data_IF_461078959229
#
_entry.id   IF_461078959229
#
_cell.length_a   1.000
_cell.length_b   1.000
_cell.length_c   1.000
_cell.angle_alpha   90.00
_cell.angle_beta   90.00
_cell.angle_gamma   90.00
#
_symmetry.space_group_name_H-M   'P 1'
#
loop_
_entity.id
_entity.type
_entity.pdbx_description
1 polymer ?
#
# COMPACT_ATOMS: atom_id res chain seq x y z
N UNK A 1 -8.48 -31.77 -5.59
CA UNK A 1 -7.90 -30.63 -4.96
C UNK A 1 -8.36 -29.31 -4.85
N UNK A 2 -9.31 -29.24 -3.74
CA UNK A 2 -9.46 -27.95 -3.94
C UNK A 2 -8.59 -27.03 -3.52
N UNK A 3 -7.85 -25.67 -4.32
CA UNK A 3 -7.12 -24.64 -4.23
C UNK A 3 -7.72 -23.62 -3.32
N UNK A 4 -7.82 -23.14 -2.14
CA UNK A 4 -8.22 -22.25 -1.59
C UNK A 4 -8.32 -21.01 -2.13
N UNK A 5 -9.84 -20.67 -2.47
CA UNK A 5 -9.63 -19.01 -2.81
C UNK A 5 -9.37 -18.25 -1.81
N UNK A 6 -7.96 -17.73 -1.72
CA UNK A 6 -7.52 -16.64 -0.64
C UNK A 6 -8.12 -15.46 -1.62
N UNK A 7 -9.31 -15.06 -1.44
CA UNK A 7 -10.89 -13.92 -1.32
C UNK A 7 -9.56 -12.88 -0.25
N UNK A 8 -8.67 -12.05 -1.10
CA UNK A 8 -7.78 -11.25 0.05
C UNK A 8 -8.50 -9.59 -0.28
N UNK A 9 -9.07 -10.30 1.36
CA UNK A 9 -9.56 -8.84 2.01
C UNK A 9 -8.20 -8.13 2.27
N UNK A 10 -7.78 -7.20 1.90
CA UNK A 10 -6.24 -6.40 1.98
C UNK A 10 -7.13 -4.77 2.32
N UNK A 11 -6.89 -4.55 3.77
CA UNK A 11 -7.18 -3.42 4.47
C UNK A 11 -8.42 -4.63 5.51
N UNK A 12 -8.08 -5.59 6.16
CA UNK A 12 -8.83 -6.03 7.11
C UNK A 12 -9.42 -5.51 7.96
N UNK A 13 -8.88 -4.24 8.35
CA UNK A 13 -9.38 -3.01 9.40
C UNK A 13 -10.63 -2.12 9.09
N UNK A 14 -10.46 -1.89 8.10
CA UNK A 14 -11.29 -0.59 7.16
C UNK A 14 -11.03 -0.01 7.59
N UNK A 15 -9.61 1.03 7.98
CA UNK A 15 -9.38 1.94 8.20
C UNK A 15 -8.44 2.74 7.18
N UNK A 16 -8.60 4.11 7.35
CA UNK A 16 -7.83 5.13 6.79
C UNK A 16 -7.88 6.26 7.92
N UNK A 17 -6.50 6.86 7.39
CA UNK A 17 -5.83 8.07 7.98
C UNK A 17 -5.72 8.77 6.73
N UNK A 18 -5.81 10.09 6.62
CA UNK A 18 -5.81 11.02 5.65
C UNK A 18 -5.20 12.54 6.06
N UNK A 19 -3.71 12.57 5.45
CA UNK A 19 -2.92 13.82 6.24
C UNK A 19 -2.93 15.04 5.32
N UNK A 20 -3.13 16.37 5.74
CA UNK A 20 -3.73 17.28 4.55
C UNK A 20 -1.37 18.08 5.03
N UNK A 21 -1.09 18.16 4.10
CA UNK A 21 0.15 19.12 3.91
C UNK A 21 -0.16 20.01 2.56
N UNK A 22 0.86 21.02 2.71
CA UNK A 22 0.62 22.17 1.60
C UNK A 22 1.55 21.49 0.18
N UNK A 23 2.42 21.12 0.57
CA UNK A 23 3.29 20.47 -0.53
C UNK A 23 3.49 18.61 -0.36
N UNK A 24 3.78 17.48 -1.08
CA UNK A 24 3.81 16.39 -0.90
C UNK A 24 5.84 16.10 -1.09
N UNK A 25 6.50 16.27 0.01
CA UNK A 25 7.90 16.38 0.17
C UNK A 25 8.55 14.76 0.81
N UNK A 26 9.78 14.75 0.77
CA UNK A 26 10.51 13.81 1.35
C UNK A 26 10.09 13.82 2.73
N UNK A 27 10.05 14.99 3.45
CA UNK A 27 9.81 15.12 4.95
C UNK A 27 8.56 14.61 5.30
N UNK A 28 7.14 15.03 4.53
CA UNK A 28 5.99 14.50 4.67
C UNK A 28 6.49 12.86 4.66
N UNK A 29 7.01 12.33 3.78
CA UNK A 29 7.02 10.99 4.07
C UNK A 29 7.79 10.60 4.80
N UNK A 30 8.78 10.71 5.45
CA UNK A 30 9.45 10.54 6.79
C UNK A 30 8.57 10.29 8.10
N UNK A 31 8.01 12.05 7.73
CA UNK A 31 6.39 12.28 8.92
C UNK A 31 5.75 10.83 9.27
N UNK A 32 5.13 10.51 7.69
CA UNK A 32 4.06 10.08 7.57
C UNK A 32 4.13 8.45 8.22
N UNK A 33 5.75 8.34 7.64
CA UNK A 33 6.03 6.78 8.14
C UNK A 33 6.14 6.91 9.96
N UNK A 34 6.74 7.76 10.28
CA UNK A 34 7.12 7.69 11.88
C UNK A 34 5.12 7.73 12.45
N UNK A 35 4.69 8.42 12.28
CA UNK A 35 3.04 8.70 12.65
C UNK A 35 2.45 7.33 12.48
N UNK A 36 2.73 6.41 11.54
CA UNK A 36 2.30 5.24 11.43
C UNK A 36 2.67 4.13 11.80
N UNK A 37 3.97 4.26 12.58
CA UNK A 37 4.80 3.20 13.85
C UNK A 37 4.56 3.70 15.10
N UNK A 38 4.34 4.80 14.87
CA UNK A 38 4.21 4.96 17.01
C UNK A 38 2.84 5.71 17.20
N UNK A 39 2.29 6.05 16.19
CA UNK A 39 0.75 5.97 16.67
C UNK A 39 -0.34 5.68 16.40
N UNK A 40 -0.38 5.04 14.95
CA UNK A 40 -1.40 4.03 14.37
C UNK A 40 -0.91 2.89 14.70
N UNK A 41 0.05 2.01 14.88
CA UNK A 41 0.39 1.00 15.09
C UNK A 41 2.03 0.72 15.99
N UNK A 42 1.56 1.31 17.23
CA UNK A 42 3.00 1.04 18.16
C UNK A 42 2.88 -0.28 18.71
N UNK A 43 2.41 -1.27 19.06
CA UNK A 43 2.28 -2.49 19.28
C UNK A 43 2.82 -3.36 17.48
N UNK A 44 2.32 -2.89 16.72
CA UNK A 44 3.07 -3.84 15.79
C UNK A 44 4.60 -3.93 15.73
N UNK A 45 4.66 -5.65 15.71
CA UNK A 45 6.20 -5.95 15.23
C UNK A 45 6.72 -5.79 14.18
N UNK A 46 5.59 -6.07 12.79
CA UNK A 46 6.20 -5.46 11.83
C UNK A 46 4.93 -5.06 10.57
N UNK A 47 4.75 -4.19 9.78
CA UNK A 47 3.89 -3.49 8.89
C UNK A 47 4.48 -3.68 7.43
N UNK A 48 3.68 -4.44 7.12
CA UNK A 48 3.48 -4.77 5.31
C UNK A 48 2.80 -3.50 4.50
N UNK A 49 3.80 -2.75 3.88
CA UNK A 49 3.25 -1.21 3.49
C UNK A 49 3.31 -1.44 1.91
N UNK A 50 2.78 -1.54 1.42
CA UNK A 50 2.17 -1.24 0.09
C UNK A 50 2.54 0.56 -0.62
N UNK A 51 3.05 0.87 -1.40
CA UNK A 51 3.76 1.92 -1.54
C UNK A 51 3.57 2.33 -2.99
N UNK A 52 3.13 3.36 -3.77
CA UNK A 52 3.04 3.85 -5.21
C UNK A 52 5.26 4.50 -5.37
N UNK A 53 5.42 3.61 -6.39
CA UNK A 53 7.00 3.93 -6.81
C UNK A 53 7.22 5.20 -7.36
N UNK A 54 6.68 6.56 -6.46
CA UNK A 54 7.81 7.57 -6.41
C UNK A 54 9.27 7.84 -5.62
N UNK A 55 9.40 8.53 -6.26
CA UNK A 55 11.11 9.08 -5.96
C UNK A 55 11.85 9.24 -4.43
N UNK A 56 10.23 9.77 -3.43
CA UNK A 56 10.26 10.33 -2.26
C UNK A 56 9.90 8.87 -1.24
N UNK A 57 9.57 8.11 -1.39
CA UNK A 57 8.95 7.00 -0.88
C UNK A 57 9.96 5.84 -1.05
N UNK A 58 11.10 6.40 -0.36
CA UNK A 58 12.32 5.41 -0.26
C UNK A 58 12.96 5.36 1.78
N UNK A 59 13.73 4.31 1.92
CA UNK A 59 14.54 3.83 2.94
C UNK A 59 15.04 5.21 3.51
N UNK A 60 15.62 5.99 2.45
CA UNK A 60 16.80 7.00 2.59
C UNK A 60 16.16 8.21 3.36
N UNK A 61 14.89 8.81 2.72
CA UNK A 61 14.26 9.76 2.87
C UNK A 61 13.63 9.83 4.56
N UNK A 62 13.97 8.56 5.21
CA UNK A 62 13.72 8.61 6.65
C UNK A 62 15.16 9.25 7.66
N UNK A 63 16.28 8.72 6.59
CA UNK A 63 17.58 8.96 7.36
C UNK A 63 17.82 10.33 6.92
N UNK A 64 17.20 10.85 5.94
CA UNK A 64 17.62 12.31 5.34
C UNK A 64 16.77 13.16 6.12
N UNK A 65 15.63 12.45 6.93
CA UNK A 65 14.71 13.69 7.87
C UNK A 65 15.06 13.35 9.08
N UNK A 66 14.93 11.98 9.80
CA UNK A 66 14.91 11.26 11.34
C UNK A 66 16.47 11.49 11.80
N UNK A 67 16.74 11.26 13.26
CA UNK A 67 18.05 10.82 13.79
C UNK A 67 18.19 9.83 13.22
N UNK A 68 19.21 9.48 13.09
CA UNK A 68 19.50 8.16 12.36
C UNK A 68 19.46 6.62 12.97
N UNK A 69 19.24 6.83 14.43
CA UNK A 69 19.09 5.65 15.03
C UNK A 69 16.86 5.97 15.30
N UNK A 70 16.57 6.58 15.04
CA UNK A 70 14.95 6.91 14.61
C UNK A 70 14.33 6.19 13.61
N UNK A 71 15.22 6.79 12.68
CA UNK A 71 15.11 6.38 11.00
C UNK A 71 15.59 4.72 11.08
N UNK A 72 16.03 4.40 11.73
CA UNK A 72 16.40 2.71 12.15
C UNK A 72 15.51 2.05 12.53
N UNK A 73 14.95 2.32 13.37
CA UNK A 73 14.36 1.76 14.55
C UNK A 73 12.69 2.06 13.76
N UNK A 74 12.18 2.89 12.79
CA UNK A 74 10.90 2.74 12.26
C UNK A 74 11.17 1.75 10.67
N UNK A 75 12.09 2.15 10.11
CA UNK A 75 12.70 1.43 9.00
C UNK A 75 12.31 -0.26 9.00
N UNK A 76 12.87 -0.91 10.86
CA UNK A 76 13.00 -1.91 11.15
C UNK A 76 11.53 -2.64 11.15
N UNK A 77 10.36 -2.00 11.20
CA UNK A 77 8.82 -1.92 11.63
C UNK A 77 8.23 -2.19 10.41
N UNK A 78 9.18 -1.55 9.06
CA UNK A 78 8.34 -1.30 7.75
C UNK A 78 8.87 -2.48 6.56
N UNK A 79 8.08 -3.49 6.38
CA UNK A 79 8.17 -3.87 5.04
C UNK A 79 7.58 -3.39 3.85
N UNK A 80 8.53 -2.91 3.20
CA UNK A 80 8.12 -2.01 1.75
C UNK A 80 7.39 -2.99 0.63
N UNK A 81 6.73 -2.53 -0.12
CA UNK A 81 6.08 -3.34 -1.11
C UNK A 81 5.63 -2.13 -2.00
N UNK A 82 6.51 -2.27 -3.66
CA UNK A 82 6.02 -1.31 -4.16
C UNK A 82 5.34 -1.92 -5.38
N UNK A 83 4.63 -0.81 -5.76
CA UNK A 83 3.86 -1.24 -6.84
C UNK A 83 4.31 -1.22 -8.22
N UNK A 84 4.27 -2.14 -9.14
CA UNK A 84 5.04 -1.91 -10.53
C UNK A 84 4.90 -0.39 -11.00
N UNK A 85 5.79 0.08 -11.61
CA UNK A 85 5.58 0.95 -12.54
C UNK A 85 5.09 0.88 -13.44
N UNK A 86 4.05 2.40 -13.33
CA UNK A 86 2.56 2.23 -14.86
C UNK A 86 1.76 1.42 -14.11
N UNK A 87 1.76 0.52 -12.69
CA UNK A 87 0.50 -0.08 -12.34
C UNK A 87 -0.13 0.66 -10.92
N UNK A 88 -0.42 2.09 -11.23
CA UNK A 88 -1.24 2.97 -10.34
C UNK A 88 -2.43 2.17 -9.86
N UNK A 89 -3.52 1.49 -10.68
CA UNK A 89 -4.71 0.52 -11.10
C UNK A 89 -4.71 -0.28 -9.81
N UNK A 90 -3.54 -0.86 -9.31
CA UNK A 90 -2.87 -1.46 -8.50
C UNK A 90 -2.83 -1.05 -7.37
N UNK A 91 -3.02 0.04 -6.82
CA UNK A 91 -2.62 1.05 -5.72
C UNK A 91 -3.68 1.42 -4.66
N UNK A 92 -3.99 0.73 -3.53
CA UNK A 92 -5.17 1.04 -2.86
C UNK A 92 -5.44 2.02 -1.95
N UNK A 93 -4.34 2.44 -2.31
CA UNK A 93 -4.12 4.62 -1.36
C UNK A 93 -4.82 5.28 -2.75
N UNK A 94 -5.05 4.82 -4.31
CA UNK A 94 -5.46 5.31 -5.03
C UNK A 94 -6.49 5.31 -5.04
N UNK A 95 -6.97 4.05 -5.03
CA UNK A 95 -8.84 3.77 -4.97
C UNK A 95 -9.48 4.91 -3.83
N UNK A 96 -8.66 4.59 -2.46
CA UNK A 96 -9.06 5.80 -1.36
C UNK A 96 -9.01 7.12 -1.62
N UNK A 97 -8.26 7.28 -2.27
CA UNK A 97 -7.99 9.14 -2.87
C UNK A 97 -9.23 9.10 -3.82
N UNK A 98 -9.43 8.56 -4.79
CA UNK A 98 -10.30 8.37 -5.74
C UNK A 98 -12.09 8.13 -4.89
N UNK A 99 -12.19 7.56 -3.88
CA UNK A 99 -13.40 7.64 -3.62
C UNK A 99 -13.57 9.12 -2.61
N UNK A 100 -12.42 9.86 -2.02
CA UNK A 100 -12.67 10.93 -1.37
C UNK A 100 -12.38 11.61 -2.09
N UNK A 101 -12.18 11.74 -3.33
CA UNK A 101 -12.36 12.97 -4.58
C UNK A 101 -13.87 13.21 -4.45
N UNK A 102 -14.70 11.84 -5.21
CA UNK A 102 -16.24 11.91 -5.47
C UNK A 102 -16.97 12.27 -4.35
N UNK A 103 -16.04 11.97 -2.69
CA UNK A 103 -17.44 12.19 -2.14
C UNK A 103 -17.41 13.86 -0.90
N UNK A 104 -15.81 14.19 -1.16
CA UNK A 104 -15.70 15.32 -0.10
C UNK A 104 -14.79 16.11 -1.14
N UNK A 105 -14.08 16.10 -1.92
CA UNK A 105 -13.62 16.69 -2.67
C UNK A 105 -13.78 17.35 -4.28
N UNK A 106 -15.14 17.04 -4.31
CA UNK A 106 -15.94 17.07 -5.82
C UNK A 106 -16.23 18.50 -5.86
N UNK A 107 -15.67 19.63 -4.85
CA UNK A 107 -16.15 20.93 -4.63
C UNK A 107 -15.33 21.96 -4.64
N UNK A 108 -15.54 23.22 -4.95
CA UNK A 108 -14.40 24.55 -3.97
C UNK A 108 -14.22 24.30 -2.68
N UNK A 109 -12.77 24.24 -2.01
CA UNK A 109 -12.84 24.23 -0.36
C UNK A 109 -12.03 25.27 -0.33
N UNK A 110 -12.33 26.60 0.61
CA UNK A 110 -11.63 27.62 0.51
C UNK A 110 -10.26 27.76 1.06
N UNK A 111 -9.69 27.20 1.80
CA UNK A 111 -8.51 26.80 2.75
C UNK A 111 -7.99 25.39 2.86
N UNK A 112 -6.80 25.19 3.51
CA UNK A 112 -6.45 24.24 4.20
C UNK A 112 -6.98 24.06 5.22
N UNK A 113 -7.67 24.76 6.06
CA UNK A 113 -8.12 24.34 7.53
C UNK A 113 -9.56 24.19 7.03
N UNK A 114 -10.51 24.30 5.98
CA UNK A 114 -11.58 23.76 6.02
C UNK A 114 -11.54 22.37 5.38
N UNK A 115 -10.50 22.35 4.27
CA UNK A 115 -9.72 20.79 3.71
C UNK A 115 -9.66 19.85 5.15
N UNK A 116 -8.61 20.08 6.22
CA UNK A 116 -8.67 19.33 7.49
C UNK A 116 -10.11 19.21 7.72
N UNK A 117 -10.90 19.92 8.18
CA UNK A 117 -12.36 19.80 8.73
C UNK A 117 -13.28 18.80 7.61
N UNK A 118 -13.43 19.34 6.35
CA UNK A 118 -13.98 18.23 6.00
C UNK A 118 -13.49 16.78 5.36
N UNK A 119 -12.71 16.90 5.38
CA UNK A 119 -11.40 15.29 5.40
C UNK A 119 -11.56 14.48 6.72
N UNK A 120 -11.50 15.62 7.83
CA UNK A 120 -12.02 14.63 9.17
C UNK A 120 -13.20 14.19 9.36
N UNK A 121 -14.26 15.31 8.73
CA UNK A 121 -15.77 14.67 8.84
C UNK A 121 -15.81 13.48 8.05
N UNK A 122 -15.39 13.35 6.72
CA UNK A 122 -15.31 11.80 6.00
C UNK A 122 -14.89 10.84 6.55
N UNK A 123 -13.77 11.54 7.11
CA UNK A 123 -12.58 10.27 7.42
C UNK A 123 -13.50 9.56 9.06
N UNK A 124 -14.17 10.37 9.44
CA UNK A 124 -14.60 9.59 10.45
C UNK A 124 -15.55 8.29 10.52
N UNK A 125 -16.83 8.90 10.36
CA UNK A 125 -17.87 8.15 10.34
C UNK A 125 -17.29 6.38 9.03
N UNK A 126 -16.19 6.66 7.67
CA UNK A 126 -16.00 5.90 7.55
C UNK A 126 -15.02 4.66 8.14
N UNK A 127 -14.12 5.77 9.34
CA UNK A 127 -13.48 4.80 9.66
C UNK A 127 -14.71 3.71 10.75
N UNK A 128 -15.57 4.52 11.36
CA UNK A 128 -16.48 3.95 12.09
C UNK A 128 -17.58 2.70 11.79
N UNK A 129 -17.87 3.13 10.35
CA UNK A 129 -18.09 2.11 9.40
C UNK A 129 -17.53 0.98 8.78
N UNK A 130 -16.27 0.80 9.55
CA UNK A 130 -14.78 0.12 9.04
C UNK A 130 -15.09 -0.46 7.36
N UNK A 131 -15.63 0.78 6.74
CA UNK A 131 -15.93 0.74 5.14
C UNK A 131 -14.53 -0.16 4.45
N UNK A 132 -14.63 -1.43 3.70
CA UNK A 132 -13.58 -1.76 2.75
C UNK A 132 -13.51 -1.42 1.74
N UNK A 133 -12.45 -1.70 1.01
CA UNK A 133 -12.42 -2.33 -0.33
C UNK A 133 -12.37 -3.88 -0.47
N UNK A 134 -13.22 -3.96 -1.65
CA UNK A 134 -13.47 -5.18 -2.18
C UNK A 134 -12.47 -5.94 -3.23
N UNK A 135 -11.40 -5.87 -2.62
CA UNK A 135 -10.04 -6.15 -3.54
C UNK A 135 -10.73 -7.89 -4.45
N UNK A 136 -10.66 -7.59 -5.72
CA UNK A 136 -11.23 -8.41 -6.60
C UNK A 136 -9.54 -9.12 -7.58
N UNK A 137 -8.47 -8.50 -7.15
CA UNK A 137 -7.58 -9.13 -8.06
C UNK A 137 -6.66 -10.39 -7.02
N UNK A 138 -7.01 -11.39 -7.59
CA UNK A 138 -5.92 -12.45 -6.75
C UNK A 138 -4.99 -13.24 -7.27
N UNK A 139 -4.41 -13.59 -6.67
CA UNK A 139 -2.74 -14.53 -7.50
C UNK A 139 -3.02 -14.93 -8.89
N UNK A 140 -4.09 -15.83 -9.31
CA UNK A 140 -4.68 -15.96 -10.44
C UNK A 140 -4.57 -14.87 -11.67
N UNK A 141 -5.20 -14.11 -11.14
CA UNK A 141 -5.47 -12.45 -12.16
C UNK A 141 -3.95 -11.93 -11.92
N UNK A 142 -3.40 -11.95 -10.98
CA UNK A 142 -1.96 -11.60 -11.79
C UNK A 142 -0.91 -12.34 -11.88
N UNK A 143 -1.07 -13.58 -12.00
CA UNK A 143 -0.37 -14.19 -13.10
C UNK A 143 -0.29 -14.11 -14.52
N UNK A 144 -1.95 -13.93 -15.07
CA UNK A 144 -2.43 -13.82 -16.46
C UNK A 144 -1.97 -12.26 -16.62
N UNK A 145 -1.99 -11.22 -15.52
CA UNK A 145 -2.15 -9.44 -16.00
C UNK A 145 -0.97 -9.36 -16.07
N UNK A 146 0.37 -9.88 -14.83
CA UNK A 146 1.34 -9.70 -14.77
C UNK A 146 2.12 -10.74 -15.14
N UNK A 147 2.54 -11.71 -16.27
CA UNK A 147 3.15 -12.32 -17.15
C UNK A 147 4.63 -12.26 -16.65
N UNK A 148 4.96 -10.62 -17.05
CA UNK A 148 6.33 -10.49 -16.73
C UNK A 148 6.89 -10.43 -15.65
N UNK A 149 6.12 -10.82 -14.48
CA UNK A 149 6.52 -10.58 -13.13
C UNK A 149 6.65 -11.36 -12.02
N UNK A 150 5.68 -12.55 -12.78
CA UNK A 150 5.11 -14.11 -12.47
C UNK A 150 5.88 -14.90 -13.39
N UNK A 151 7.19 -15.07 -13.68
CA UNK A 151 7.56 -16.45 -14.33
C UNK A 151 6.82 -17.79 -13.80
N UNK A 152 6.39 -18.28 -14.98
CA UNK A 152 5.87 -19.56 -14.85
C UNK A 152 7.23 -20.41 -14.35
N UNK A 153 6.79 -20.86 -13.28
CA UNK A 153 8.14 -22.32 -12.86
C UNK A 153 7.41 -23.57 -14.16
N UNK A 154 8.55 -23.55 -14.96
CA UNK A 154 8.08 -25.34 -15.76
C UNK A 154 8.68 -25.99 -14.85
N UNK A 155 7.70 -26.83 -14.73
CA UNK A 155 8.38 -28.17 -13.72
C UNK A 155 9.37 -29.38 -14.52
N UNK A 156 10.25 -28.96 -14.84
CA UNK A 156 11.75 -29.46 -14.89
C UNK A 156 11.53 -31.44 -14.35
N UNK A 157 10.45 -31.37 -14.92
CA UNK A 157 10.11 -33.02 -14.91
C UNK A 157 9.42 -33.73 -16.02
N UNK A 158 10.44 -33.23 -17.06
CA UNK A 158 10.17 -34.41 -18.14
C UNK A 158 10.73 -35.48 -18.09
N UNK A 159 10.21 -36.75 -18.40
CA UNK A 159 10.14 -37.95 -17.65
C UNK A 159 10.77 -38.70 -18.92
N UNK A 160 11.02 -37.86 -20.27
CA UNK A 160 11.05 -38.30 -21.44
C UNK A 160 12.98 -38.60 -21.95
N UNK A 161 13.46 -38.37 -21.13
CA UNK A 161 15.30 -38.03 -21.47
C UNK A 161 16.03 -39.32 -21.15
N UNK A 162 15.58 -40.26 -20.74
CA UNK A 162 15.95 -41.56 -20.20
C UNK A 162 16.11 -42.69 -21.05
N UNK A 163 16.62 -42.64 -21.85
CA UNK A 163 16.11 -43.99 -23.31
C UNK A 163 16.89 -43.69 -24.31
N UNK A 164 17.94 -43.29 -24.85
CA UNK A 164 18.97 -43.63 -26.05
C UNK A 164 20.00 -43.64 -25.54
N UNK A 165 20.93 -44.88 -24.81
CA UNK A 165 22.30 -44.70 -24.27
C UNK A 165 22.54 -46.40 -24.60
N UNK A 166 22.53 -47.39 -24.98
CA UNK A 166 22.57 -48.56 -24.82
C UNK A 166 23.04 -49.17 -26.27
#
# INVERSE_FOLDING_TARGET
MSHPKVNGRFNMRGWRHVNITPQRTKVDFAQQMRLLVDDCFPMAERIRLVLDNLNTHTPAALYGVLPPAEARRIIRKLELHYTPKHDSWLNMAECELAVLGGQCLDRRIPSLDALREEIAAWEGPRNQLQTKIHWQFSNEVARTKLKRLYPTLESTDDPTKSAEDS
#
